data_IF_963610915265
#
_entry.id   IF_963610915265
#
_cell.length_a   1.000
_cell.length_b   1.000
_cell.length_c   1.000
_cell.angle_alpha   90.00
_cell.angle_beta   90.00
_cell.angle_gamma   90.00
#
_symmetry.space_group_name_H-M   'P 1'
#
loop_
_entity.id
_entity.type
_entity.pdbx_description
1 polymer ?
#
# COMPACT_ATOMS: atom_id res chain seq x y z
N UNK A 1 -4.98 85.77 -8.51
CA UNK A 1 -3.90 84.37 -8.63
C UNK A 1 -4.43 83.51 -8.24
N UNK A 2 -3.67 82.19 -9.28
CA UNK A 2 -4.25 80.41 -8.74
C UNK A 2 -3.05 80.78 -7.91
N UNK A 3 -3.32 79.63 -6.74
CA UNK A 3 -2.18 78.91 -6.17
C UNK A 3 -2.41 77.69 -6.25
N UNK A 4 -1.06 76.66 -6.59
CA UNK A 4 -0.73 75.53 -7.10
C UNK A 4 -0.76 74.79 -5.64
N UNK A 5 -1.42 73.72 -5.19
CA UNK A 5 -1.53 72.82 -4.03
C UNK A 5 -0.58 71.74 -5.03
N UNK A 6 0.05 70.73 -4.10
CA UNK A 6 0.88 69.93 -4.38
C UNK A 6 0.78 68.74 -3.44
N UNK A 7 0.13 67.50 -3.24
CA UNK A 7 -0.18 66.25 -2.46
C UNK A 7 0.77 65.62 -3.19
N UNK A 8 1.99 65.19 -2.32
CA UNK A 8 2.60 64.59 -2.20
C UNK A 8 2.29 62.91 -1.60
N UNK A 9 3.10 61.35 -2.09
CA UNK A 9 3.19 60.54 -0.99
C UNK A 9 4.10 60.88 0.19
N UNK A 10 3.88 60.00 0.96
CA UNK A 10 4.15 59.71 2.11
C UNK A 10 5.44 58.38 2.16
N UNK A 11 6.06 58.19 3.24
CA UNK A 11 7.45 56.86 3.35
C UNK A 11 6.42 55.94 3.64
N UNK A 12 6.76 55.17 3.52
CA UNK A 12 6.43 53.83 3.79
C UNK A 12 6.20 53.63 4.92
N UNK A 13 5.18 52.92 5.87
CA UNK A 13 5.09 52.80 7.15
C UNK A 13 4.50 51.30 7.26
N UNK A 14 4.58 50.43 8.76
CA UNK A 14 4.29 49.03 9.01
C UNK A 14 2.66 48.75 8.90
N UNK A 15 2.29 48.00 8.43
CA UNK A 15 3.16 46.93 7.86
C UNK A 15 3.05 47.08 6.31
N UNK A 16 4.26 46.61 5.73
CA UNK A 16 4.37 46.71 4.05
C UNK A 16 3.32 45.46 4.09
N UNK A 17 2.53 44.96 2.86
CA UNK A 17 1.73 43.89 2.75
C UNK A 17 2.48 43.11 1.37
N UNK A 18 3.48 41.90 1.81
CA UNK A 18 3.29 40.80 0.73
C UNK A 18 2.29 40.06 0.35
N UNK A 19 2.15 39.79 -0.85
CA UNK A 19 1.18 38.71 -0.94
C UNK A 19 2.61 38.08 -2.25
N UNK A 20 2.45 36.74 -2.02
CA UNK A 20 3.59 35.46 -2.24
C UNK A 20 2.75 34.43 -2.81
N UNK A 21 2.76 33.64 -3.91
CA UNK A 21 2.36 33.08 -4.93
C UNK A 21 3.06 32.58 -5.88
N UNK A 22 3.08 31.08 -6.54
CA UNK A 22 2.37 29.73 -5.79
C UNK A 22 2.89 29.93 -4.37
N UNK A 23 2.19 28.82 -3.28
CA UNK A 23 2.81 28.55 -2.23
C UNK A 23 3.04 27.32 -1.56
N UNK A 24 3.42 26.66 -2.97
CA UNK A 24 4.18 25.65 -3.55
C UNK A 24 5.18 25.32 -4.34
N UNK A 25 6.88 25.30 -4.59
CA UNK A 25 7.10 25.34 -5.77
C UNK A 25 7.83 24.14 -5.79
N UNK A 26 8.41 23.03 -6.98
CA UNK A 26 9.59 22.38 -6.69
C UNK A 26 10.69 22.86 -7.08
N UNK A 27 11.56 22.25 -5.74
CA UNK A 27 13.24 22.29 -5.50
C UNK A 27 14.08 22.22 -6.25
N UNK A 28 13.74 22.68 -7.95
CA UNK A 28 14.56 22.31 -9.14
C UNK A 28 15.58 23.38 -9.24
N UNK A 29 15.13 24.57 -9.04
CA UNK A 29 15.99 25.66 -9.78
C UNK A 29 15.35 26.12 -10.63
N UNK A 30 14.56 25.64 -11.14
CA UNK A 30 13.60 26.31 -12.52
C UNK A 30 12.25 26.58 -12.00
N UNK A 31 11.75 26.16 -10.99
CA UNK A 31 10.46 27.08 -10.41
C UNK A 31 10.51 28.30 -9.78
N UNK A 32 9.65 29.20 -9.52
CA UNK A 32 9.70 29.87 -8.99
C UNK A 32 8.53 29.99 -8.15
N UNK A 33 8.36 31.26 -7.37
CA UNK A 33 7.25 32.10 -6.61
C UNK A 33 7.97 33.35 -6.83
N UNK A 34 6.08 34.11 -6.96
CA UNK A 34 6.49 35.48 -7.02
C UNK A 34 5.97 36.21 -5.63
N UNK A 35 6.77 37.43 -5.13
CA UNK A 35 6.00 38.51 -4.06
C UNK A 35 5.72 39.62 -4.78
N UNK A 36 4.48 40.06 -4.78
CA UNK A 36 3.99 41.05 -4.74
C UNK A 36 3.68 41.97 -3.48
N UNK A 37 4.48 43.32 -3.42
CA UNK A 37 4.14 44.18 -2.44
C UNK A 37 3.51 45.47 -2.68
N UNK A 38 2.85 46.19 -1.78
CA UNK A 38 1.69 47.77 -1.59
C UNK A 38 2.33 48.10 -0.83
N UNK A 39 3.55 49.08 -0.36
CA UNK A 39 4.02 49.77 0.45
C UNK A 39 2.65 51.26 0.46
N UNK A 40 2.95 51.49 1.55
CA UNK A 40 1.92 52.22 1.71
C UNK A 40 2.20 53.22 2.60
N UNK A 41 2.01 54.66 2.63
CA UNK A 41 1.87 56.11 3.82
C UNK A 41 1.16 55.35 5.03
N UNK A 42 1.44 56.16 6.19
CA UNK A 42 0.55 56.32 7.21
C UNK A 42 -1.10 56.67 7.02
N UNK A 43 -1.23 57.28 6.02
CA UNK A 43 -2.98 57.52 5.23
C UNK A 43 -3.41 56.70 4.68
N UNK A 44 -2.60 55.72 4.11
CA UNK A 44 -3.11 54.16 3.03
C UNK A 44 -2.94 54.81 2.01
N UNK A 45 -2.17 55.85 1.24
CA UNK A 45 -1.90 56.00 0.20
C UNK A 45 -0.71 55.04 -0.26
N UNK A 46 -0.59 55.16 -1.46
CA UNK A 46 0.62 54.18 -2.79
C UNK A 46 1.63 54.83 -2.02
N UNK A 47 2.82 54.76 -1.67
CA UNK A 47 4.28 55.08 -1.65
C UNK A 47 4.51 55.79 -3.53
N UNK A 48 5.64 56.82 -3.29
CA UNK A 48 6.21 57.60 -4.83
C UNK A 48 7.04 56.19 -5.58
N UNK A 49 6.53 56.55 -7.11
CA UNK A 49 6.93 55.79 -8.00
C UNK A 49 8.66 55.65 -7.77
N UNK A 50 9.07 54.72 -7.70
CA UNK A 50 10.71 54.46 -7.83
C UNK A 50 10.83 54.25 -6.25
N UNK A 51 10.06 54.79 -5.99
CA UNK A 51 10.16 53.90 -4.20
C UNK A 51 11.23 52.49 -3.78
N UNK A 52 12.25 52.31 -3.29
CA UNK A 52 13.06 51.05 -3.26
C UNK A 52 12.29 50.60 -2.36
N UNK A 53 12.66 48.75 -2.23
CA UNK A 53 12.14 47.87 -1.74
C UNK A 53 13.17 46.84 -1.71
N UNK A 54 13.46 46.15 -0.67
CA UNK A 54 13.99 45.25 -0.19
C UNK A 54 13.66 43.86 0.07
N UNK A 55 13.19 42.96 -0.94
CA UNK A 55 13.01 41.26 -0.50
C UNK A 55 13.91 40.82 0.12
N UNK A 56 13.92 40.03 1.48
CA UNK A 56 14.29 39.24 1.75
C UNK A 56 14.20 37.60 1.92
N UNK A 57 14.72 36.89 1.10
CA UNK A 57 14.08 35.22 1.40
C UNK A 57 15.40 34.61 1.62
N UNK A 58 14.65 33.59 2.52
CA UNK A 58 15.20 32.73 3.52
C UNK A 58 15.34 31.30 3.03
N UNK A 59 15.76 30.68 1.87
CA UNK A 59 15.69 29.11 1.51
C UNK A 59 15.59 27.81 3.02
N UNK A 60 15.84 27.05 1.91
CA UNK A 60 15.86 26.18 3.17
C UNK A 60 17.75 25.09 2.68
N UNK A 61 18.50 25.16 3.92
CA UNK A 61 19.37 24.29 3.51
C UNK A 61 19.71 23.26 4.02
N UNK A 62 20.75 22.96 3.53
CA UNK A 62 21.46 21.34 4.08
C UNK A 62 22.17 21.74 4.77
N UNK A 63 23.04 21.05 5.85
CA UNK A 63 23.80 21.22 6.77
C UNK A 63 25.59 20.94 6.35
N UNK A 64 26.06 22.21 6.16
CA UNK A 64 27.06 21.60 5.76
C UNK A 64 27.50 22.33 3.89
N UNK A 65 26.48 22.48 3.33
CA UNK A 65 26.47 23.24 2.11
C UNK A 65 26.36 24.76 2.43
N UNK A 66 26.77 24.82 1.14
CA UNK A 66 26.78 26.58 0.97
C UNK A 66 25.71 26.96 -0.32
N UNK A 67 25.13 28.09 0.19
CA UNK A 67 25.28 28.93 1.08
C UNK A 67 24.83 28.90 2.49
N UNK A 68 25.61 28.60 3.46
CA UNK A 68 25.02 28.08 4.54
C UNK A 68 23.71 28.87 5.54
N UNK A 69 23.49 30.03 5.04
CA UNK A 69 22.75 30.59 5.49
C UNK A 69 21.53 30.52 4.62
N UNK A 70 21.27 30.55 3.23
CA UNK A 70 20.40 30.32 2.71
C UNK A 70 19.45 31.50 2.43
N UNK A 71 20.39 32.75 2.65
CA UNK A 71 19.89 34.07 2.76
C UNK A 71 19.97 34.74 0.94
N UNK A 72 18.96 35.08 0.04
CA UNK A 72 18.68 36.03 -0.95
C UNK A 72 18.27 37.61 -0.51
N UNK A 73 19.14 38.32 -0.77
CA UNK A 73 18.40 39.86 -1.07
C UNK A 73 17.85 40.74 -2.19
N UNK A 74 17.05 40.77 -2.59
CA UNK A 74 16.30 41.48 -4.12
C UNK A 74 16.03 43.12 -3.70
N UNK A 75 16.39 44.04 -4.37
CA UNK A 75 15.98 44.89 -4.51
C UNK A 75 15.08 45.64 -5.64
N UNK A 76 13.99 46.28 -5.21
CA UNK A 76 13.67 46.43 -6.55
C UNK A 76 12.84 47.79 -6.29
N UNK A 77 11.76 48.36 -7.12
CA UNK A 77 11.40 49.38 -6.98
C UNK A 77 9.49 49.43 -7.21
N UNK A 78 9.39 50.45 -6.93
CA UNK A 78 7.58 50.41 -7.20
C UNK A 78 7.71 50.77 -8.12
N UNK A 79 6.79 49.91 -9.33
CA UNK A 79 6.22 50.56 -10.45
C UNK A 79 4.65 50.40 -10.79
N UNK A 80 3.84 51.45 -10.99
CA UNK A 80 2.29 51.48 -11.35
C UNK A 80 1.81 50.92 -9.77
N UNK A 81 2.22 51.85 -8.77
CA UNK A 81 1.67 50.95 -7.14
C UNK A 81 2.51 50.05 -6.97
N UNK A 82 3.01 49.07 -7.53
CA UNK A 82 3.57 47.68 -7.49
C UNK A 82 5.07 47.46 -6.88
N UNK A 83 5.28 46.68 -6.16
CA UNK A 83 6.98 46.17 -6.17
C UNK A 83 6.99 44.83 -6.26
N UNK A 84 7.70 44.30 -7.64
CA UNK A 84 7.87 42.52 -7.30
C UNK A 84 8.94 42.26 -7.30
N UNK A 85 8.98 40.95 -6.93
CA UNK A 85 10.21 39.42 -7.39
C UNK A 85 10.22 38.35 -7.91
N UNK A 86 10.37 37.86 -8.58
CA UNK A 86 10.32 36.15 -8.46
C UNK A 86 11.40 36.01 -7.77
N UNK A 87 11.31 34.74 -6.79
CA UNK A 87 12.20 34.02 -6.00
C UNK A 87 12.26 32.40 -6.48
N UNK A 88 13.19 32.54 -7.16
CA UNK A 88 13.71 31.12 -8.37
C UNK A 88 13.59 30.33 -6.44
N UNK A 89 13.59 28.88 -7.16
CA UNK A 89 13.87 27.72 -6.01
C UNK A 89 14.77 27.42 -5.96
N UNK A 90 15.55 26.61 -5.01
CA UNK A 90 16.76 25.81 -5.24
C UNK A 90 16.32 24.51 -4.87
N UNK A 91 17.47 23.92 -5.07
CA UNK A 91 17.60 22.23 -5.10
C UNK A 91 17.03 21.52 -3.40
N UNK A 92 17.11 22.12 -2.77
CA UNK A 92 17.26 21.67 -1.01
C UNK A 92 14.91 22.09 -0.85
N UNK A 93 14.34 20.86 -0.53
CA UNK A 93 13.21 21.05 -0.27
C UNK A 93 13.34 21.72 1.36
N UNK A 94 11.86 22.34 1.53
CA UNK A 94 11.38 23.04 2.81
C UNK A 94 11.06 24.69 2.92
N UNK A 95 10.91 24.82 4.01
CA UNK A 95 10.28 26.19 3.99
C UNK A 95 10.76 27.38 3.61
N UNK A 96 10.44 27.95 2.36
CA UNK A 96 11.29 29.25 2.05
C UNK A 96 11.09 30.74 2.64
N UNK A 97 11.24 31.20 3.61
CA UNK A 97 10.52 32.44 4.46
C UNK A 97 10.89 33.68 3.52
N UNK A 98 10.01 34.76 3.44
CA UNK A 98 10.29 35.44 2.46
C UNK A 98 9.15 37.12 3.22
N UNK A 99 10.48 38.14 3.38
CA UNK A 99 9.61 39.19 3.92
C UNK A 99 10.54 40.02 3.11
N UNK A 100 9.51 41.63 3.24
CA UNK A 100 9.56 43.12 2.60
C UNK A 100 9.87 44.12 3.25
N UNK A 101 11.24 44.57 2.47
CA UNK A 101 11.33 46.28 3.55
C UNK A 101 10.89 47.36 2.75
N UNK A 102 10.37 48.29 2.87
CA UNK A 102 10.28 49.54 2.46
C UNK A 102 10.57 51.25 3.24
N UNK A 103 12.06 51.41 3.12
CA UNK A 103 12.16 52.80 4.39
C UNK A 103 12.55 52.30 5.59
N UNK A 104 11.18 52.58 6.18
CA UNK A 104 10.96 52.27 7.50
C UNK A 104 9.83 51.15 8.00
N UNK A 105 8.86 50.92 6.70
CA UNK A 105 8.30 50.07 6.81
C UNK A 105 8.72 48.67 6.62
N UNK A 106 7.70 47.65 7.67
CA UNK A 106 8.56 45.76 7.56
C UNK A 106 7.23 45.09 7.05
N UNK A 107 7.62 44.11 6.98
CA UNK A 107 6.35 42.90 6.39
C UNK A 107 6.29 42.28 7.48
N UNK A 108 5.32 41.25 7.87
CA UNK A 108 4.85 39.78 8.70
C UNK A 108 5.59 39.22 7.65
N UNK A 109 6.15 37.85 7.92
CA UNK A 109 6.61 36.73 7.22
C UNK A 109 5.83 36.13 6.37
N UNK A 110 6.47 35.79 5.19
CA UNK A 110 5.35 35.12 4.14
C UNK A 110 6.18 33.54 4.05
N UNK A 111 5.57 32.36 4.39
CA UNK A 111 5.69 30.95 4.21
C UNK A 111 5.61 30.48 2.43
N UNK A 112 6.66 30.17 1.79
CA UNK A 112 6.41 28.97 0.84
C UNK A 112 7.12 27.77 1.06
N UNK A 113 6.56 26.44 0.20
CA UNK A 113 7.25 25.62 0.42
C UNK A 113 7.39 24.88 -0.65
N UNK A 114 9.40 24.83 -0.86
CA UNK A 114 10.15 24.15 -1.56
C UNK A 114 10.04 22.83 -1.46
N UNK A 115 9.32 22.23 -2.76
CA UNK A 115 9.06 20.33 -2.37
C UNK A 115 9.82 19.43 -3.30
N UNK A 116 9.60 18.67 -3.12
CA UNK A 116 10.72 17.37 -3.69
C UNK A 116 10.51 17.07 -4.93
N UNK A 117 10.96 16.65 -5.97
CA UNK A 117 10.73 16.81 -6.86
C UNK A 117 10.51 15.40 -7.63
N UNK A 118 10.03 14.96 -8.68
CA UNK A 118 9.78 13.71 -9.43
C UNK A 118 10.84 12.80 -8.48
N UNK A 119 10.29 11.57 -7.76
CA UNK A 119 11.26 10.67 -7.20
C UNK A 119 12.09 9.66 -8.65
N UNK A 120 13.47 9.78 -7.74
CA UNK A 120 14.03 8.40 -8.74
C UNK A 120 13.97 7.06 -8.25
N UNK A 121 14.35 5.83 -9.36
CA UNK A 121 14.33 4.56 -9.31
C UNK A 121 14.51 4.19 -7.52
N UNK A 122 13.70 3.49 -6.90
CA UNK A 122 13.94 3.02 -5.72
C UNK A 122 13.76 1.29 -5.37
N UNK A 123 14.68 0.88 -4.30
CA UNK A 123 14.29 -0.40 -3.89
C UNK A 123 13.43 -0.71 -3.30
N UNK A 124 12.43 -2.17 -3.30
CA UNK A 124 11.67 -2.91 -2.29
C UNK A 124 12.73 -3.81 -1.43
N UNK A 125 12.24 -4.40 -0.63
CA UNK A 125 12.32 -4.87 0.80
C UNK A 125 11.17 -6.03 0.74
N UNK A 126 11.56 -7.13 0.78
CA UNK A 126 10.34 -7.89 1.58
C UNK A 126 10.68 -9.05 2.56
N UNK A 127 10.07 -8.88 3.86
CA UNK A 127 10.44 -9.44 5.04
C UNK A 127 8.95 -10.38 5.62
N UNK A 128 9.05 -11.67 5.58
CA UNK A 128 10.34 -12.34 5.05
C UNK A 128 10.46 -12.79 3.73
N UNK A 129 11.86 -13.13 2.55
CA UNK A 129 12.12 -13.15 1.22
C UNK A 129 11.59 -14.16 0.97
N UNK A 130 11.26 -15.42 1.90
CA UNK A 130 10.34 -16.46 1.78
C UNK A 130 9.28 -16.86 2.71
N UNK A 131 8.05 -17.85 2.63
CA UNK A 131 7.16 -18.41 3.51
C UNK A 131 6.64 -19.07 2.71
N UNK A 132 6.04 -19.88 3.27
CA UNK A 132 5.26 -21.40 3.23
C UNK A 132 3.72 -20.65 1.84
N UNK A 133 3.22 -20.99 0.76
CA UNK A 133 2.16 -20.75 0.28
C UNK A 133 0.66 -21.29 0.63
N UNK A 134 0.83 -20.88 2.42
CA UNK A 134 -0.07 -20.93 3.54
C UNK A 134 -1.85 -19.88 3.21
N UNK A 135 -1.56 -19.13 2.18
CA UNK A 135 -2.89 -18.10 2.46
C UNK A 135 -2.91 -17.35 3.13
N UNK A 136 -1.97 -17.36 4.68
CA UNK A 136 -2.21 -16.98 5.85
C UNK A 136 -1.04 -16.01 6.11
N UNK A 137 0.26 -16.61 5.95
CA UNK A 137 1.50 -15.94 5.98
C UNK A 137 1.51 -14.26 5.38
N UNK A 138 1.81 -13.11 6.56
CA UNK A 138 2.12 -11.89 5.87
C UNK A 138 3.77 -11.27 5.71
N UNK A 139 3.71 -10.88 4.58
CA UNK A 139 5.13 -10.74 4.22
C UNK A 139 4.97 -9.14 3.87
N UNK A 140 5.96 -8.77 5.28
CA UNK A 140 5.93 -6.93 5.20
C UNK A 140 7.11 -6.71 4.01
N UNK A 141 6.51 -5.52 2.70
CA UNK A 141 7.04 -4.95 2.06
C UNK A 141 7.34 -3.27 2.70
N UNK A 142 8.38 -2.76 2.21
CA UNK A 142 9.22 -1.94 2.49
C UNK A 142 10.04 -1.42 1.66
N UNK A 143 10.27 0.23 1.57
CA UNK A 143 11.58 0.44 0.57
C UNK A 143 12.39 0.99 1.21
N UNK A 144 13.74 1.43 0.25
CA UNK A 144 14.50 2.32 0.77
C UNK A 144 14.01 3.72 1.07
N UNK A 145 14.27 4.69 1.57
CA UNK A 145 14.28 6.20 1.31
C UNK A 145 14.08 6.89 0.01
N UNK A 146 12.91 7.11 -0.59
CA UNK A 146 12.97 7.53 -1.57
C UNK A 146 12.74 9.19 -2.02
N UNK A 147 13.74 9.24 -2.79
CA UNK A 147 14.68 10.62 -3.27
C UNK A 147 14.21 11.64 -4.43
N UNK A 148 13.89 12.65 -4.65
CA UNK A 148 14.19 12.90 -5.98
C UNK A 148 15.59 12.81 -6.67
N UNK A 149 15.77 13.59 -7.31
CA UNK A 149 17.69 14.07 -7.89
C UNK A 149 18.32 14.50 -7.10
N UNK A 150 18.12 15.35 -6.33
CA UNK A 150 18.79 16.20 -5.81
C UNK A 150 18.82 15.78 -4.19
N UNK A 151 18.39 14.60 -3.96
CA UNK A 151 18.48 13.85 -2.82
C UNK A 151 17.52 14.43 -1.77
N UNK A 152 16.30 15.18 -2.39
CA UNK A 152 15.18 15.72 -1.53
C UNK A 152 14.43 14.24 -1.14
N UNK A 153 13.82 14.25 0.58
CA UNK A 153 12.96 13.00 0.73
C UNK A 153 11.73 13.45 -0.08
N UNK A 154 10.98 12.46 -0.47
CA UNK A 154 9.64 12.76 -0.94
C UNK A 154 8.67 12.95 0.53
N UNK A 155 7.61 13.23 -0.19
CA UNK A 155 6.49 13.92 1.15
C UNK A 155 6.01 12.78 1.65
N UNK A 156 5.57 12.58 2.32
CA UNK A 156 4.18 11.85 3.35
C UNK A 156 3.10 11.92 2.63
N UNK A 157 2.17 11.08 2.37
CA UNK A 157 0.60 10.80 1.89
C UNK A 157 1.17 10.66 0.66
N UNK A 158 2.72 10.29 -0.40
CA UNK A 158 2.50 9.94 -1.81
C UNK A 158 1.97 8.96 -2.23
N UNK A 159 0.78 8.72 -2.84
CA UNK A 159 0.43 7.97 -3.60
C UNK A 159 1.22 6.80 -4.77
N UNK A 160 1.41 5.59 -3.79
CA UNK A 160 1.79 4.56 -4.42
C UNK A 160 0.81 3.14 -5.11
N UNK A 161 1.26 2.71 -5.72
CA UNK A 161 0.88 1.62 -6.30
C UNK A 161 1.85 -0.04 -6.24
N UNK A 162 1.50 -0.86 -5.69
CA UNK A 162 2.94 -2.18 -5.33
C UNK A 162 1.41 -3.36 -6.40
N UNK A 163 2.17 -3.78 -7.45
CA UNK A 163 1.75 -4.83 -8.22
C UNK A 163 2.29 -6.10 -7.56
N UNK A 164 1.91 -7.19 -7.44
CA UNK A 164 2.53 -8.26 -6.88
C UNK A 164 1.83 -9.33 -8.20
N UNK A 165 2.67 -9.87 -8.55
CA UNK A 165 2.42 -11.00 -9.97
C UNK A 165 3.42 -12.51 -9.43
N UNK A 166 2.17 -13.51 -8.92
CA UNK A 166 2.64 -14.90 -8.82
C UNK A 166 2.37 -15.65 -10.50
N UNK A 167 3.29 -15.72 -11.43
CA UNK A 167 2.61 -15.78 -12.35
C UNK A 167 2.06 -17.92 -12.56
N UNK A 168 1.04 -17.94 -13.32
CA UNK A 168 0.71 -16.97 -14.72
C UNK A 168 -0.45 -16.64 -14.65
N UNK A 169 -1.46 -16.93 -13.04
CA UNK A 169 -2.63 -15.93 -13.23
C UNK A 169 -2.78 -14.82 -12.16
N UNK A 170 -2.22 -14.92 -11.28
CA UNK A 170 -2.64 -14.51 -10.13
C UNK A 170 -1.90 -12.83 -9.77
N UNK A 171 -2.50 -11.80 -9.97
CA UNK A 171 -1.79 -10.50 -9.75
C UNK A 171 -2.71 -9.65 -8.70
N UNK A 172 -2.37 -9.15 -7.79
CA UNK A 172 -2.64 -8.00 -6.68
C UNK A 172 -2.30 -6.93 -7.13
N UNK A 173 -3.26 -5.94 -6.46
CA UNK A 173 -2.57 -4.45 -6.83
C UNK A 173 -2.65 -4.22 -5.13
N UNK A 174 -1.37 -3.29 -4.90
CA UNK A 174 -1.72 -3.04 -2.94
C UNK A 174 -1.35 -1.64 -3.37
N UNK A 175 -2.19 -1.08 -2.76
CA UNK A 175 -2.43 0.39 -2.52
C UNK A 175 -1.22 0.93 -1.24
N UNK A 176 -0.26 2.31 -1.80
CA UNK A 176 0.72 2.34 -0.56
C UNK A 176 0.81 3.79 -0.24
N UNK A 177 1.15 3.96 0.68
CA UNK A 177 1.73 5.68 0.81
C UNK A 177 3.05 6.17 1.40
N UNK A 178 3.15 7.07 0.93
CA UNK A 178 4.78 7.00 1.80
C UNK A 178 4.77 7.75 3.20
N UNK A 179 5.60 7.22 4.05
CA UNK A 179 6.02 7.98 5.47
C UNK A 179 7.07 7.78 5.62
N UNK A 180 7.86 9.11 6.05
CA UNK A 180 9.83 9.49 6.18
C UNK A 180 9.61 9.27 4.74
N UNK A 181 9.15 9.23 3.57
CA UNK A 181 9.96 9.32 2.46
C UNK A 181 10.10 7.40 2.13
N UNK A 182 8.89 6.75 2.55
CA UNK A 182 9.74 4.93 2.41
C UNK A 182 7.95 4.48 2.01
N UNK A 183 8.06 3.68 1.64
CA UNK A 183 6.49 2.72 1.51
C UNK A 183 6.67 2.16 2.06
N UNK A 184 5.62 1.56 2.63
CA UNK A 184 5.26 0.29 3.95
C UNK A 184 3.91 -0.18 3.40
N UNK A 185 3.50 -2.00 2.92
CA UNK A 185 2.78 -2.45 2.87
C UNK A 185 2.83 -3.86 3.11
N UNK A 186 1.50 -4.89 3.56
CA UNK A 186 1.78 -5.69 3.84
C UNK A 186 1.30 -6.70 2.75
N UNK A 187 1.29 -8.27 2.41
CA UNK A 187 1.46 -9.08 1.26
C UNK A 187 0.48 -10.25 2.19
N UNK A 188 -0.67 -10.75 1.94
CA UNK A 188 -0.52 -12.09 2.29
C UNK A 188 -0.10 -13.01 1.34
N UNK A 189 0.28 -14.48 1.51
CA UNK A 189 0.88 -15.32 1.11
C UNK A 189 -0.51 -15.79 -0.36
N UNK A 190 0.05 -16.56 -1.55
CA UNK A 190 -0.71 -17.22 -2.16
C UNK A 190 -1.13 -18.44 -1.10
N UNK A 191 -2.00 -19.00 -2.42
CA UNK A 191 -2.36 -20.31 -1.53
C UNK A 191 -2.03 -21.53 -2.83
N UNK A 192 -1.24 -20.82 -3.55
CA UNK A 192 -0.39 -21.80 -4.34
C UNK A 192 1.33 -21.53 -4.55
N UNK A 193 2.46 -22.53 -4.28
CA UNK A 193 3.55 -22.35 -4.30
C UNK A 193 3.93 -21.44 -6.23
N UNK A 194 5.21 -20.73 -5.72
CA UNK A 194 5.34 -20.32 -6.61
C UNK A 194 6.60 -18.95 -6.60
N UNK A 195 7.22 -18.16 -7.46
CA UNK A 195 7.84 -16.94 -7.80
C UNK A 195 6.79 -15.57 -7.83
N UNK A 196 6.62 -15.28 -6.65
CA UNK A 196 6.26 -13.54 -6.45
C UNK A 196 6.66 -12.56 -6.95
N UNK A 197 6.81 -11.86 -7.95
CA UNK A 197 7.19 -10.88 -8.42
C UNK A 197 6.80 -9.54 -7.87
N UNK A 198 7.23 -9.03 -7.09
CA UNK A 198 6.89 -7.35 -6.42
C UNK A 198 7.07 -6.20 -7.34
N UNK A 199 6.55 -5.45 -7.40
CA UNK A 199 6.42 -3.62 -7.61
C UNK A 199 5.89 -2.81 -7.81
N UNK A 200 6.68 -0.84 -7.28
CA UNK A 200 6.01 -0.62 -6.85
C UNK A 200 6.55 1.00 -8.40
N UNK A 201 5.08 1.90 -7.72
CA UNK A 201 4.81 3.34 -8.64
C UNK A 201 4.61 4.17 -7.91
N UNK A 202 5.74 4.73 -8.26
CA UNK A 202 4.59 6.65 -7.76
C UNK A 202 5.19 7.65 -9.17
N UNK A 203 3.97 8.15 -9.32
CA UNK A 203 4.01 8.75 -10.57
C UNK A 203 4.54 7.93 -11.47
N UNK A 204 6.00 8.64 -12.25
CA UNK A 204 6.53 8.18 -13.32
C UNK A 204 7.91 7.21 -12.96
N UNK A 205 7.72 7.36 -11.66
CA UNK A 205 9.20 6.34 -11.38
C UNK A 205 8.72 4.70 -10.61
N UNK A 206 9.51 3.88 -10.93
CA UNK A 206 9.41 2.77 -10.71
C UNK A 206 10.53 1.94 -10.04
N UNK A 207 10.18 1.01 -9.17
CA UNK A 207 11.36 0.38 -7.78
C UNK A 207 11.74 -0.47 -9.10
N UNK A 208 12.77 -1.11 -8.52
CA UNK A 208 13.26 -2.49 -9.09
C UNK A 208 12.28 -4.10 -8.97
N UNK A 209 12.36 -4.88 -9.46
CA UNK A 209 11.36 -6.10 -9.17
C UNK A 209 11.87 -6.93 -8.57
N UNK A 210 11.41 -6.81 -6.74
CA UNK A 210 11.81 -7.77 -5.80
C UNK A 210 10.73 -9.40 -6.03
N UNK A 211 11.89 -9.74 -5.76
CA UNK A 211 11.23 -11.81 -5.81
C UNK A 211 10.97 -11.93 -4.61
N UNK A 212 9.80 -12.91 -4.37
CA UNK A 212 9.50 -13.48 -2.83
C UNK A 212 9.00 -14.67 -3.14
N UNK A 213 9.81 -16.18 -2.35
CA UNK A 213 9.43 -16.97 -2.95
C UNK A 213 8.49 -18.08 -1.86
N UNK A 214 7.76 -18.64 -2.50
CA UNK A 214 6.23 -19.56 -1.78
C UNK A 214 6.44 -20.96 -1.81
N UNK A 215 6.72 -21.05 -0.94
CA UNK A 215 7.16 -22.73 -0.81
C UNK A 215 5.82 -23.90 -0.55
N UNK A 216 5.57 -25.19 -1.45
CA UNK A 216 4.60 -25.57 -1.00
C UNK A 216 4.04 -25.66 0.32
N UNK A 217 2.62 -25.63 0.77
CA UNK A 217 1.95 -25.39 1.87
C UNK A 217 0.93 -25.49 1.72
N UNK A 218 0.14 -25.30 2.94
CA UNK A 218 0.36 -25.66 4.55
C UNK A 218 0.75 -26.79 4.69
N UNK A 219 -0.45 -28.30 3.76
CA UNK A 219 0.44 -29.53 4.13
C UNK A 219 1.16 -29.56 3.06
N UNK A 220 2.24 -30.58 2.64
CA UNK A 220 2.97 -31.30 2.12
C UNK A 220 3.13 -32.66 1.19
N UNK A 221 2.86 -33.75 2.74
CA UNK A 221 2.76 -35.43 2.51
C UNK A 221 1.20 -35.51 1.80
N UNK A 222 1.46 -36.70 1.55
CA UNK A 222 0.08 -37.28 0.98
C UNK A 222 -0.63 -37.06 2.36
N UNK A 223 -1.68 -36.39 2.40
CA UNK A 223 -2.75 -36.66 3.67
C UNK A 223 -3.88 -37.99 3.79
N UNK A 224 -3.61 -38.79 4.84
CA UNK A 224 -3.88 -40.41 5.07
C UNK A 224 -5.79 -39.96 5.35
N UNK A 225 -6.47 -40.73 4.72
CA UNK A 225 -7.70 -40.53 5.03
C UNK A 225 -8.47 -41.66 5.53
N UNK A 226 -8.90 -41.54 6.75
CA UNK A 226 -9.46 -43.13 7.22
C UNK A 226 -11.12 -42.90 7.44
N UNK A 227 -12.04 -44.19 7.33
CA UNK A 227 -13.49 -43.67 7.81
C UNK A 227 -13.87 -44.66 8.75
N UNK A 228 -14.67 -43.96 9.59
CA UNK A 228 -15.13 -44.53 11.18
C UNK A 228 -16.45 -44.89 11.02
N UNK A 229 -17.39 -45.88 11.00
CA UNK A 229 -18.62 -46.09 10.78
C UNK A 229 -19.22 -45.85 12.35
N UNK A 230 -20.16 -45.05 12.44
CA UNK A 230 -21.06 -45.09 13.85
C UNK A 230 -23.02 -44.91 13.38
N UNK A 231 -23.71 -45.40 13.88
CA UNK A 231 -25.20 -45.74 13.91
C UNK A 231 -25.66 -45.29 12.73
N UNK A 232 -25.63 -44.12 12.88
CA UNK A 232 -26.17 -43.02 12.07
C UNK A 232 -25.25 -41.86 11.16
N UNK A 233 -24.05 -42.22 11.34
CA UNK A 233 -22.86 -41.42 11.07
C UNK A 233 -21.71 -41.91 10.52
N UNK A 234 -21.13 -41.39 9.54
CA UNK A 234 -19.98 -41.67 8.98
C UNK A 234 -18.74 -40.46 9.16
N UNK A 235 -17.59 -40.78 9.85
CA UNK A 235 -16.79 -39.78 10.42
C UNK A 235 -15.77 -39.99 9.46
N UNK A 236 -14.83 -39.11 8.83
CA UNK A 236 -14.22 -39.21 7.87
C UNK A 236 -12.78 -38.31 8.24
N UNK A 237 -11.76 -38.74 8.84
CA UNK A 237 -10.83 -38.51 9.63
C UNK A 237 -9.75 -38.22 8.53
N UNK A 238 -9.21 -37.02 7.83
CA UNK A 238 -8.07 -36.50 7.56
C UNK A 238 -6.78 -36.31 8.17
N UNK A 239 -5.49 -37.04 7.83
CA UNK A 239 -4.63 -36.33 8.98
C UNK A 239 -3.75 -37.56 9.52
N UNK A 240 -2.31 -37.43 10.03
CA UNK A 240 -2.06 -36.60 10.15
C UNK A 240 -1.67 -35.53 8.78
N UNK A 241 -1.90 -34.17 8.89
CA UNK A 241 -1.96 -33.22 8.11
C UNK A 241 -0.15 -32.75 8.67
N UNK A 242 0.61 -32.72 8.10
CA UNK A 242 1.97 -32.15 8.12
C UNK A 242 2.71 -31.56 7.15
N UNK A 243 3.49 -30.19 7.26
CA UNK A 243 3.88 -29.24 6.54
C UNK A 243 5.59 -29.67 6.33
N UNK A 244 6.24 -28.09 5.95
CA UNK A 244 7.16 -28.33 5.57
C UNK A 244 8.42 -28.81 5.97
N UNK A 245 8.49 -28.52 7.81
CA UNK A 245 9.60 -28.85 8.60
C UNK A 245 9.13 -30.10 9.68
N UNK A 246 7.91 -31.16 8.58
CA UNK A 246 7.27 -32.27 9.55
C UNK A 246 6.51 -31.81 10.65
N UNK A 247 6.36 -30.77 11.40
CA UNK A 247 5.27 -30.30 12.34
C UNK A 247 3.97 -30.43 11.70
N UNK A 248 2.83 -30.48 12.61
CA UNK A 248 1.74 -30.20 12.53
C UNK A 248 1.03 -28.58 11.73
N UNK A 249 0.34 -29.19 10.54
CA UNK A 249 -0.60 -27.83 10.25
C UNK A 249 -1.13 -27.01 11.11
N UNK A 250 -1.04 -25.90 10.77
CA UNK A 250 -1.84 -24.64 12.65
C UNK A 250 -3.45 -25.07 12.46
N UNK A 251 -3.99 -25.16 13.02
CA UNK A 251 -5.44 -25.35 13.44
C UNK A 251 -6.01 -24.03 12.93
N UNK A 252 -7.10 -23.92 13.08
CA UNK A 252 -7.41 -23.41 11.26
C UNK A 252 -7.54 -23.27 10.18
N UNK A 253 -6.82 -24.45 9.87
CA UNK A 253 -5.97 -24.13 8.44
C UNK A 253 -7.36 -25.14 7.63
N UNK A 254 -7.74 -24.91 6.54
CA UNK A 254 -8.76 -24.92 5.70
C UNK A 254 -8.36 -26.25 4.96
N UNK A 255 -9.22 -27.75 5.12
CA UNK A 255 -9.10 -28.81 4.72
C UNK A 255 -10.77 -28.99 3.93
N UNK A 256 -9.93 -28.81 2.33
CA UNK A 256 -11.20 -28.96 1.46
C UNK A 256 -11.38 -31.03 1.49
N UNK A 257 -12.40 -31.33 1.75
CA UNK A 257 -13.12 -32.91 1.56
C UNK A 257 -13.58 -32.58 0.51
N UNK A 258 -14.03 -33.81 -1.09
CA UNK A 258 -15.32 -33.54 -1.87
C UNK A 258 -15.23 -34.97 -2.19
N UNK A 259 -16.85 -35.43 -1.49
CA UNK A 259 -17.18 -36.34 -1.67
C UNK A 259 -18.03 -37.05 -3.05
N UNK A 260 -17.59 -37.77 -4.09
CA UNK A 260 -18.10 -37.83 -5.20
C UNK A 260 -18.71 -39.38 -5.20
N UNK A 261 -20.15 -39.68 -5.65
CA UNK A 261 -21.02 -40.92 -6.06
C UNK A 261 -20.27 -41.41 -6.98
N UNK A 262 -19.52 -42.61 -6.80
CA UNK A 262 -19.38 -43.46 -7.99
C UNK A 262 -20.49 -44.77 -8.17
N UNK A 263 -21.13 -44.04 -9.76
CA UNK A 263 -21.87 -44.93 -10.29
C UNK A 263 -21.83 -45.67 -11.07
N UNK A 264 -22.10 -47.53 -10.68
CA UNK A 264 -21.33 -48.48 -11.08
C UNK A 264 -21.94 -48.93 -12.39
N UNK A 265 -22.88 -48.21 -12.50
CA UNK A 265 -24.05 -48.68 -14.04
C UNK A 265 -23.94 -47.91 -15.36
N UNK A 266 -22.82 -47.08 -15.60
CA UNK A 266 -22.34 -46.05 -16.89
C UNK A 266 -20.84 -46.41 -17.00
N UNK A 267 -19.76 -47.27 -17.08
CA UNK A 267 -18.31 -47.12 -17.60
C UNK A 267 -18.02 -45.54 -18.24
N UNK A 268 -18.90 -44.33 -18.92
CA UNK A 268 -18.86 -43.86 -19.66
C UNK A 268 -19.31 -42.43 -19.21
N UNK A 269 -20.50 -42.46 -18.15
CA UNK A 269 -20.08 -41.01 -17.46
C UNK A 269 -20.73 -41.19 -16.16
N UNK A 270 -19.62 -40.31 -15.66
CA UNK A 270 -19.58 -39.55 -14.33
C UNK A 270 -20.28 -38.59 -14.45
N UNK A 271 -21.16 -38.94 -13.58
CA UNK A 271 -22.51 -37.44 -13.00
C UNK A 271 -22.17 -37.40 -11.50
N UNK A 272 -20.71 -37.03 -11.42
CA UNK A 272 -20.64 -37.21 -9.55
C UNK A 272 -21.39 -36.01 -9.20
N UNK A 273 -22.46 -36.23 -8.54
CA UNK A 273 -22.66 -35.61 -7.32
C UNK A 273 -21.42 -34.99 -6.56
N UNK A 274 -20.97 -34.09 -6.95
CA UNK A 274 -19.27 -34.02 -6.18
C UNK A 274 -20.22 -32.84 -4.83
N UNK A 275 -20.19 -33.55 -3.65
CA UNK A 275 -19.91 -32.64 -2.50
C UNK A 275 -18.70 -31.77 -1.82
N UNK A 276 -18.90 -31.01 -1.73
CA UNK A 276 -17.22 -29.98 -1.57
C UNK A 276 -17.53 -29.76 0.23
N UNK A 277 -17.19 -29.66 1.32
CA UNK A 277 -17.23 -28.92 2.09
C UNK A 277 -15.57 -28.61 2.49
N UNK A 278 -15.68 -27.43 3.29
CA UNK A 278 -14.23 -27.42 4.19
C UNK A 278 -14.46 -27.21 5.50
N UNK A 279 -13.73 -27.93 5.86
CA UNK A 279 -13.12 -28.59 7.60
C UNK A 279 -11.90 -28.01 8.02
N UNK A 280 -12.16 -27.14 9.16
CA UNK A 280 -10.79 -26.39 9.69
C UNK A 280 -10.11 -27.72 10.38
N UNK A 281 -8.73 -27.75 10.26
CA UNK A 281 -7.67 -28.86 11.14
C UNK A 281 -7.56 -28.41 12.51
N UNK A 282 -7.95 -29.50 13.26
CA UNK A 282 -7.41 -29.41 14.50
C UNK A 282 -6.88 -30.28 15.40
N UNK A 283 -5.38 -30.21 16.01
CA UNK A 283 -4.19 -30.64 16.41
C UNK A 283 -3.87 -31.59 15.30
N UNK A 284 -3.53 -31.10 13.89
CA UNK A 284 -3.17 -31.84 12.60
C UNK A 284 -4.28 -33.13 12.20
N UNK A 285 -5.54 -32.73 12.68
CA UNK A 285 -6.16 -33.59 12.17
C UNK A 285 -7.64 -32.82 11.38
N UNK A 286 -8.38 -33.07 10.45
CA UNK A 286 -9.81 -32.79 9.87
C UNK A 286 -10.76 -33.55 10.27
N UNK A 287 -11.67 -33.94 10.48
CA UNK A 287 -13.15 -34.65 10.88
C UNK A 287 -14.40 -34.23 9.68
N UNK A 288 -14.90 -34.52 8.99
CA UNK A 288 -15.88 -34.68 8.59
C UNK A 288 -16.92 -35.08 8.65
N UNK A 289 -17.88 -34.91 9.25
CA UNK A 289 -19.18 -35.86 9.62
C UNK A 289 -20.24 -35.93 9.13
N UNK A 290 -20.67 -36.55 8.31
CA UNK A 290 -21.70 -37.09 7.45
C UNK A 290 -23.12 -37.74 8.03
N UNK A 291 -24.28 -37.51 7.68
CA UNK A 291 -25.44 -38.60 8.17
C UNK A 291 -25.78 -39.17 7.23
N UNK A 292 -25.80 -40.31 7.63
CA UNK A 292 -25.89 -41.87 6.33
C UNK A 292 -27.42 -41.74 5.58
N UNK A 293 -28.08 -40.96 6.45
CA UNK A 293 -29.30 -40.61 5.56
C UNK A 293 -29.08 -39.68 4.44
N UNK A 294 -28.47 -38.66 4.65
CA UNK A 294 -27.85 -37.78 3.72
C UNK A 294 -27.36 -38.41 2.34
N UNK A 295 -27.26 -39.66 2.51
CA UNK A 295 -26.17 -40.69 1.12
C UNK A 295 -27.06 -41.37 0.31
N UNK A 296 -26.92 -41.33 -0.86
CA UNK A 296 -27.82 -42.82 -1.45
C UNK A 296 -26.80 -43.55 -1.42
N UNK A 297 -27.51 -45.00 -0.92
CA UNK A 297 -26.86 -46.33 -1.30
C UNK A 297 -25.70 -46.20 -2.34
N UNK A 298 -24.47 -47.02 -2.17
CA UNK A 298 -23.05 -46.89 -2.92
C UNK A 298 -21.92 -46.01 -2.94
N UNK A 299 -21.23 -46.57 -3.67
CA UNK A 299 -19.88 -46.49 -2.92
C UNK A 299 -19.44 -44.65 -3.65
N UNK A 300 -18.34 -44.30 -2.39
CA UNK A 300 -18.07 -42.68 -2.78
C UNK A 300 -16.67 -42.26 -2.68
N UNK A 301 -16.00 -42.05 -3.54
CA UNK A 301 -14.96 -41.45 -3.90
C UNK A 301 -14.40 -40.19 -2.27
N UNK A 302 -13.70 -40.60 -2.27
CA UNK A 302 -13.40 -39.03 -0.63
C UNK A 302 -11.75 -38.78 -1.49
N UNK A 303 -12.05 -37.53 -2.17
CA UNK A 303 -10.50 -36.61 -2.17
C UNK A 303 -10.38 -35.70 -1.00
N UNK A 304 -9.00 -35.26 -0.38
CA UNK A 304 -8.72 -34.52 0.53
C UNK A 304 -7.40 -33.23 0.08
N UNK A 305 -7.83 -31.98 0.13
CA UNK A 305 -6.94 -31.41 -0.23
C UNK A 305 -6.59 -29.72 0.89
N UNK A 306 -5.40 -29.57 1.09
CA UNK A 306 -5.04 -28.93 1.72
C UNK A 306 -3.62 -28.41 1.26
N UNK A 307 -4.00 -27.16 0.85
CA UNK A 307 -2.62 -26.75 0.06
C UNK A 307 -2.34 -27.26 -1.07
N UNK A 308 -0.97 -27.58 -0.68
CA UNK A 308 -0.10 -28.68 -1.93
C UNK A 308 -0.36 -30.42 -1.64
N UNK A 309 -1.12 -30.32 -0.14
CA UNK A 309 -1.54 -31.71 0.12
C UNK A 309 -2.46 -32.54 -0.16
N UNK A 310 -2.51 -33.30 -0.65
CA UNK A 310 -3.63 -34.22 -1.54
C UNK A 310 -3.29 -35.88 -0.75
N UNK A 311 -4.88 -35.84 -0.26
CA UNK A 311 -5.20 -37.55 0.12
C UNK A 311 -6.06 -37.89 -0.58
N UNK A 312 -6.51 -39.36 -0.60
CA UNK A 312 -7.91 -40.26 -1.10
C UNK A 312 -8.53 -41.30 -0.53
N UNK A 313 -9.66 -41.62 -0.42
CA UNK A 313 -10.36 -42.68 0.11
C UNK A 313 -11.54 -42.89 -0.62
N UNK A 314 -11.86 -44.14 -0.44
CA UNK A 314 -13.35 -44.61 -0.82
C UNK A 314 -14.04 -45.03 0.83
N UNK A 315 -15.49 -45.59 0.38
CA UNK A 315 -16.35 -45.96 1.25
C UNK A 315 -17.61 -46.16 0.78
N UNK A 316 -18.45 -47.66 0.97
CA UNK A 316 -19.56 -48.06 0.47
C UNK A 316 -20.95 -47.65 1.69
N UNK A 317 -21.94 -47.02 1.21
CA UNK A 317 -23.04 -47.12 1.96
C UNK A 317 -24.00 -48.35 1.06
N UNK A 318 -24.02 -48.91 2.34
CA UNK A 318 -25.01 -50.46 2.01
C UNK A 318 -26.72 -49.84 2.44
N UNK A 319 -27.55 -50.18 1.66
CA UNK A 319 -28.98 -49.82 1.79
C UNK A 319 -29.03 -50.66 3.00
N UNK A 320 -29.97 -50.19 3.70
CA UNK A 320 -30.44 -50.56 5.33
C UNK A 320 -31.52 -51.84 4.96
N UNK A 321 -31.34 -53.03 4.87
CA UNK A 321 -32.46 -54.18 4.65
C UNK A 321 -33.10 -54.34 5.62
N UNK A 322 -34.29 -53.79 4.90
CA UNK A 322 -36.14 -53.75 5.49
C UNK A 322 -35.93 -55.53 5.76
N UNK A 323 -35.29 -55.95 6.91
CA UNK A 323 -35.44 -57.32 7.53
C UNK A 323 -35.29 -57.56 9.06
N UNK A 324 -36.25 -56.22 9.61
CA UNK A 324 -36.20 -56.59 11.06
C UNK A 324 -37.01 -56.26 11.71
N UNK A 325 -38.25 -56.72 11.31
CA UNK A 325 -39.71 -56.58 11.97
C UNK A 325 -40.30 -57.82 11.65
N UNK A 326 -39.63 -59.40 12.19
CA UNK A 326 -40.66 -60.10 12.73
C UNK A 326 -39.69 -61.26 13.83
N UNK A 327 -39.78 -60.80 14.89
CA UNK A 327 -39.87 -60.98 15.96
C UNK A 327 -40.06 -60.20 17.07
N UNK A 328 -41.61 -60.99 17.82
CA UNK A 328 -42.40 -60.24 18.55
C UNK A 328 -43.70 -60.24 18.12
N UNK A 329 -45.01 -60.72 18.13
CA UNK A 329 -45.48 -60.85 19.12
C UNK A 329 -46.90 -62.14 19.18
N UNK A 330 -47.81 -62.55 20.01
CA UNK A 330 -47.70 -64.04 20.75
C UNK A 330 -47.75 -65.28 19.65
#
# INVERSE_FOLDING_TARGET
>A
ATAKVEILPGQAVDPVLPLVGPRSIVADGAHWTMAVTTPRDRWDNPVAEGTTLTLTAQHPVQPGTAPESGVETIETQTRNLLSWARIDSRTTAGRLLISAQAGDGHSPERTVLEVPGPPVPFTLYANPQSAPADGQSWIQIRSDQITDQFGNVLLDGTQATILAALPPDEIRTVPAITVDGRLYATLQAPTQPGSMFVRAWIGTASSQATQILFTPGPAVQTIPVSVTWQADTVSITAGPLVGERGQFVPDGTEVTFTLSAVDKLTANRTTATAHQTIVPVEYGYATLVVRTLTLTPGTYAITVAAGTGKGSGTFAVVAESAAEQERTTP
#
